data_IF_047215833458
#
_entry.id   IF_047215833458
#
_cell.length_a   1.000
_cell.length_b   1.000
_cell.length_c   1.000
_cell.angle_alpha   90.00
_cell.angle_beta   90.00
_cell.angle_gamma   90.00
#
_symmetry.space_group_name_H-M   'P 1'
#
loop_
_entity.id
_entity.type
_entity.pdbx_description
1 polymer ?
#
# COMPACT_ATOMS: atom_id res chain seq x y z
N UNK A 1 13.12 15.96 -4.87
CA UNK A 1 12.91 15.27 -3.63
C UNK A 1 12.03 15.07 -2.80
N UNK A 2 11.25 16.81 -2.53
CA UNK A 2 10.11 16.63 -1.20
C UNK A 2 9.18 15.91 -1.57
N UNK A 3 8.63 16.02 -3.01
CA UNK A 3 7.74 14.80 -3.33
C UNK A 3 7.80 13.01 -3.15
N UNK A 4 9.16 12.80 -3.25
CA UNK A 4 9.22 11.39 -3.20
C UNK A 4 9.55 11.14 -1.62
N UNK A 5 9.43 12.22 -0.53
CA UNK A 5 9.53 11.99 0.86
C UNK A 5 8.09 11.92 1.53
N UNK A 6 7.23 12.87 0.98
CA UNK A 6 6.05 12.98 1.51
C UNK A 6 5.18 11.46 0.67
N UNK A 7 5.50 11.40 -0.50
CA UNK A 7 4.80 9.94 -0.93
C UNK A 7 5.15 8.90 0.16
N UNK A 8 6.53 8.51 0.09
CA UNK A 8 6.61 7.79 0.96
C UNK A 8 6.37 7.67 2.59
N UNK A 9 6.24 9.08 3.56
CA UNK A 9 5.47 9.07 4.66
C UNK A 9 4.01 8.45 4.46
N UNK A 10 3.41 9.09 3.04
CA UNK A 10 1.78 8.39 3.23
C UNK A 10 1.95 6.64 2.97
N UNK A 11 2.58 6.45 2.56
CA UNK A 11 3.04 4.84 2.14
C UNK A 11 3.42 4.30 3.45
N UNK A 12 3.91 4.43 4.15
CA UNK A 12 3.85 4.32 5.73
C UNK A 12 2.85 4.42 6.45
N UNK A 13 2.37 5.54 6.63
CA UNK A 13 1.08 5.59 7.26
C UNK A 13 -0.43 4.16 6.62
N UNK A 14 0.00 4.32 5.42
CA UNK A 14 -1.03 3.28 4.68
C UNK A 14 -0.97 1.66 5.03
N UNK A 15 0.73 1.65 5.35
CA UNK A 15 1.24 0.56 5.87
C UNK A 15 0.84 0.23 7.30
N UNK A 16 0.98 1.35 8.22
CA UNK A 16 0.78 1.14 9.43
C UNK A 16 -1.16 0.81 9.60
N UNK A 17 -1.65 1.83 8.81
CA UNK A 17 -3.41 1.96 9.21
C UNK A 17 -3.71 0.34 8.94
N UNK A 18 -3.09 -0.41 7.18
CA UNK A 18 -3.82 -1.13 7.05
C UNK A 18 -3.39 -2.69 6.89
N UNK A 19 -1.59 -2.65 6.65
CA UNK A 19 -0.96 -3.70 7.00
C UNK A 19 -0.69 -4.80 8.22
N UNK A 20 -0.22 -3.82 9.62
CA UNK A 20 -0.57 -4.31 10.67
C UNK A 20 -1.93 -4.86 11.12
N UNK A 21 -2.86 -4.20 10.87
CA UNK A 21 -4.37 -5.50 11.65
C UNK A 21 -4.36 -6.02 10.92
N UNK A 22 -3.63 -6.62 9.60
CA UNK A 22 -4.32 -8.04 9.00
C UNK A 22 -3.65 -8.96 9.76
N UNK A 23 -2.59 -9.17 10.82
CA UNK A 23 -2.29 -10.38 11.50
C UNK A 23 -2.80 -10.48 12.21
N UNK A 24 -2.84 -9.36 13.64
CA UNK A 24 -4.42 -9.52 14.65
C UNK A 24 -5.61 -9.67 13.88
N UNK A 25 -6.19 -9.42 12.92
CA UNK A 25 -7.16 -9.51 12.14
C UNK A 25 -7.33 -11.49 11.98
N UNK A 26 -5.79 -11.64 11.09
CA UNK A 26 -6.13 -13.24 10.71
C UNK A 26 -5.80 -14.52 11.61
N UNK A 27 -5.32 -13.62 13.16
CA UNK A 27 -5.39 -14.53 14.43
C UNK A 27 -7.07 -15.10 14.93
N UNK A 28 -7.37 -13.35 15.08
CA UNK A 28 -9.02 -13.72 15.43
C UNK A 28 -10.03 -14.18 14.79
N UNK A 29 -9.90 -14.33 13.31
CA UNK A 29 -10.56 -15.18 12.46
C UNK A 29 -10.55 -16.75 12.79
N UNK A 30 -9.46 -17.11 12.54
CA UNK A 30 -8.85 -18.35 13.28
C UNK A 30 -9.28 -18.79 14.19
N UNK A 31 -9.22 -18.11 15.51
CA UNK A 31 -9.76 -18.24 16.93
C UNK A 31 -11.22 -18.35 17.00
N UNK A 32 -11.80 -17.41 16.30
CA UNK A 32 -13.30 -17.10 16.77
C UNK A 32 -13.86 -17.84 15.52
N UNK A 33 -13.63 -17.81 14.31
CA UNK A 33 -14.59 -18.22 13.00
C UNK A 33 -15.43 -17.30 12.54
N UNK A 34 -15.23 -15.80 13.18
CA UNK A 34 -15.56 -14.23 12.42
C UNK A 34 -14.68 -13.29 12.50
N UNK A 35 -15.32 -11.89 11.42
CA UNK A 35 -13.81 -10.96 11.65
C UNK A 35 -14.32 -10.19 12.58
N UNK A 36 -12.96 -9.73 13.82
CA UNK A 36 -13.09 -8.28 14.07
C UNK A 36 -13.78 -7.11 13.89
N UNK A 37 -14.72 -7.04 14.99
CA UNK A 37 -15.05 -5.15 14.56
C UNK A 37 -14.19 -4.49 14.54
N UNK A 38 -14.32 -2.98 13.77
CA UNK A 38 -13.29 -2.05 14.21
C UNK A 38 -14.10 -1.14 15.04
N UNK A 39 -13.64 -1.53 16.10
CA UNK A 39 -14.14 -0.33 17.52
C UNK A 39 -15.72 -0.43 17.39
N UNK A 40 -16.76 -1.45 17.30
CA UNK A 40 -17.91 -1.87 17.17
C UNK A 40 -18.77 -1.31 15.88
N UNK A 41 -17.82 -0.61 14.97
CA UNK A 41 -18.64 -0.12 13.70
C UNK A 41 -18.49 -0.78 12.58
N UNK A 42 -17.46 -1.71 12.21
CA UNK A 42 -17.74 -2.20 11.39
C UNK A 42 -16.69 -3.58 11.05
N UNK A 43 -17.38 -4.50 10.48
CA UNK A 43 -16.31 -6.26 10.55
C UNK A 43 -15.10 -5.05 9.66
N UNK A 44 -13.77 -5.78 10.37
CA UNK A 44 -12.86 -5.39 9.48
C UNK A 44 -12.40 -5.98 8.61
N UNK A 45 -12.11 -5.79 7.27
CA UNK A 45 -11.41 -6.16 5.98
C UNK A 45 -12.75 -7.50 5.17
N UNK A 46 -13.81 -6.74 5.91
CA UNK A 46 -14.89 -7.42 4.87
C UNK A 46 -14.73 -7.28 3.80
N UNK A 47 -16.37 -7.33 2.65
CA UNK A 47 -16.53 -7.14 1.32
C UNK A 47 -16.44 -8.79 0.87
N UNK A 48 -16.17 -8.76 -0.95
CA UNK A 48 -16.35 -9.35 -1.73
C UNK A 48 -15.56 -10.89 -1.56
N UNK A 49 -14.86 -10.93 -0.87
CA UNK A 49 -14.03 -12.02 -0.17
C UNK A 49 -14.43 -12.65 1.21
N UNK A 50 -15.45 -11.47 2.26
CA UNK A 50 -16.00 -12.03 3.80
C UNK A 50 -15.87 -13.55 3.50
N UNK A 51 -16.90 -14.23 2.85
CA UNK A 51 -17.64 -15.40 2.64
C UNK A 51 -16.35 -16.88 2.21
N UNK A 52 -15.36 -16.51 2.07
CA UNK A 52 -14.43 -17.45 1.48
C UNK A 52 -14.17 -18.69 3.07
N UNK A 53 -13.69 -19.08 2.36
CA UNK A 53 -13.04 -20.31 4.10
C UNK A 53 -11.93 -19.51 4.25
N UNK A 54 -11.69 -19.58 5.71
CA UNK A 54 -11.11 -19.16 6.54
C UNK A 54 -9.71 -18.98 6.54
N UNK A 55 -8.84 -20.25 5.93
CA UNK A 55 -7.64 -20.59 5.53
C UNK A 55 -7.15 -19.60 4.06
N UNK A 56 -8.36 -19.66 3.13
CA UNK A 56 -8.25 -18.76 2.01
C UNK A 56 -8.35 -17.52 2.09
N UNK A 57 -8.98 -16.84 3.17
CA UNK A 57 -9.50 -15.55 3.71
C UNK A 57 -7.99 -15.17 3.63
N UNK A 58 -7.62 -15.72 5.00
CA UNK A 58 -5.87 -15.92 5.53
C UNK A 58 -4.79 -15.46 4.56
N UNK A 59 -5.19 -16.39 3.86
CA UNK A 59 -4.21 -16.64 2.91
C UNK A 59 -4.25 -15.21 1.96
N UNK A 60 -5.49 -14.39 1.18
CA UNK A 60 -5.58 -13.26 0.92
C UNK A 60 -5.01 -12.20 2.13
N UNK A 61 -5.07 -12.25 3.21
CA UNK A 61 -4.72 -11.25 4.15
C UNK A 61 -2.69 -10.99 4.43
N UNK A 62 -2.52 -12.44 3.77
CA UNK A 62 -1.00 -12.20 4.34
C UNK A 62 0.05 -12.08 2.95
N UNK A 63 -0.73 -12.33 1.83
CA UNK A 63 -0.81 -11.73 0.46
C UNK A 63 -0.77 -10.44 0.45
N UNK A 64 -1.63 -9.63 1.13
CA UNK A 64 -1.85 -8.14 0.58
C UNK A 64 -0.84 -7.76 1.89
N UNK A 65 -0.49 -8.24 3.30
CA UNK A 65 0.53 -7.76 3.98
C UNK A 65 2.11 -7.71 3.03
N UNK A 66 2.41 -8.51 2.34
CA UNK A 66 3.37 -8.99 1.73
C UNK A 66 3.30 -7.58 0.70
N UNK A 67 2.19 -7.38 0.23
CA UNK A 67 2.27 -6.63 -1.20
C UNK A 67 2.90 -5.01 -0.34
N UNK A 68 2.25 -4.64 0.83
CA UNK A 68 1.81 -3.67 1.90
C UNK A 68 3.28 -3.28 2.02
N UNK A 69 3.91 -4.38 2.61
CA UNK A 69 5.86 -4.55 3.05
C UNK A 69 6.70 -3.92 1.86
N UNK A 70 6.14 -4.78 0.24
CA UNK A 70 6.92 -3.85 -0.72
C UNK A 70 6.35 -3.03 -1.17
N UNK A 71 5.42 -2.30 -0.71
CA UNK A 71 5.15 -1.16 -0.87
C UNK A 71 6.12 0.23 -0.27
N UNK A 72 6.24 -0.59 1.26
CA UNK A 72 7.15 -0.07 2.12
C UNK A 72 8.38 0.31 1.91
N UNK A 73 8.72 -1.12 1.14
CA UNK A 73 10.31 -0.96 0.85
C UNK A 73 10.52 -0.19 -0.28
N UNK A 74 9.58 0.11 -1.32
CA UNK A 74 9.64 0.87 -2.49
C UNK A 74 9.67 2.55 -2.10
N UNK A 75 8.19 2.62 -0.86
CA UNK A 75 8.38 3.82 -0.58
C UNK A 75 9.75 4.20 0.15
N UNK A 76 10.53 3.00 0.80
CA UNK A 76 11.96 3.62 1.61
C UNK A 76 13.45 4.04 0.12
N UNK A 77 12.89 2.93 -0.63
CA UNK A 77 14.00 3.43 -1.70
C UNK A 77 13.77 4.40 -2.56
N UNK A 78 12.34 5.22 -2.62
CA UNK A 78 12.34 6.61 -3.47
C UNK A 78 12.62 7.99 -2.30
N UNK A 79 12.31 7.46 -1.07
CA UNK A 79 12.84 8.33 -0.05
C UNK A 79 14.47 8.38 0.04
N UNK A 80 15.20 7.53 -0.49
CA UNK A 80 16.48 7.77 -0.45
C UNK A 80 16.90 8.54 -2.30
N UNK A 81 16.05 8.66 -2.82
CA UNK A 81 16.34 9.64 -4.30
C UNK A 81 16.38 8.12 -5.31
N UNK A 82 16.14 7.05 -4.79
CA UNK A 82 16.31 6.05 -5.66
C UNK A 82 15.03 5.83 -7.26
N UNK A 83 15.59 5.58 -8.09
CA UNK A 83 14.16 5.52 -9.46
C UNK A 83 13.43 4.56 -9.23
N UNK A 84 13.85 3.34 -9.06
CA UNK A 84 13.42 1.94 -8.80
C UNK A 84 12.37 1.90 -7.83
N UNK A 85 12.44 3.03 -6.53
CA UNK A 85 11.39 2.61 -5.32
C UNK A 85 10.37 3.29 -6.20
N UNK A 86 10.47 4.61 -6.97
CA UNK A 86 8.86 4.98 -7.42
C UNK A 86 8.67 4.21 -8.81
N UNK A 87 9.39 3.58 -9.53
CA UNK A 87 8.83 2.82 -10.24
C UNK A 87 8.35 1.86 -9.57
N UNK A 88 8.99 0.92 -8.85
CA UNK A 88 8.31 -0.15 -7.87
C UNK A 88 6.85 0.12 -7.48
N UNK A 89 6.84 1.33 -6.61
CA UNK A 89 5.64 1.93 -5.90
C UNK A 89 4.67 2.03 -7.11
N UNK A 90 5.15 2.70 -8.28
CA UNK A 90 3.74 2.66 -8.87
C UNK A 90 3.13 1.43 -9.57
N UNK A 91 4.52 0.82 -10.01
CA UNK A 91 4.11 -0.79 -10.07
C UNK A 91 3.45 -1.82 -9.63
N UNK A 92 2.95 -1.83 -8.01
CA UNK A 92 1.93 -1.84 -7.16
C UNK A 92 0.94 -1.36 -6.98
N UNK A 93 0.57 -0.59 -7.57
CA UNK A 93 -0.70 0.03 -7.38
C UNK A 93 -2.14 -0.68 -7.92
N UNK A 94 -1.96 -0.89 -8.67
CA UNK A 94 -3.02 -2.33 -9.64
C UNK A 94 -3.06 -3.35 -8.18
N UNK A 95 -1.93 -3.84 -8.01
CA UNK A 95 -2.21 -4.65 -7.15
C UNK A 95 -2.83 -4.68 -5.90
N UNK A 96 -2.32 -3.53 -5.20
CA UNK A 96 -2.71 -3.01 -4.34
C UNK A 96 -4.01 -2.84 -4.26
N UNK A 97 -4.88 -2.09 -5.38
CA UNK A 97 -6.39 -2.04 -5.84
C UNK A 97 -6.84 -3.31 -5.92
N UNK A 98 -6.53 -4.33 -6.21
CA UNK A 98 -7.53 -5.66 -6.12
C UNK A 98 -7.93 -6.32 -4.92
N UNK A 99 -6.63 -5.43 -3.63
CA UNK A 99 -6.96 -5.94 -2.14
C UNK A 99 -7.71 -5.01 -1.66
N UNK A 100 -7.79 -3.80 -2.09
CA UNK A 100 -8.68 -2.61 -1.91
C UNK A 100 -10.33 -3.10 -2.24
N UNK A 101 -10.21 -3.28 -3.36
CA UNK A 101 -11.63 -3.43 -3.29
C UNK A 101 -12.11 -5.14 -3.05
N UNK A 102 -11.07 -6.00 -2.90
CA UNK A 102 -11.34 -7.30 -2.18
C UNK A 102 -11.80 -7.34 -0.64
N UNK A 103 -10.99 -6.42 0.08
CA UNK A 103 -11.36 -6.31 1.35
C UNK A 103 -12.54 -5.12 1.67
N UNK A 104 -13.11 -4.28 0.92
CA UNK A 104 -13.59 -2.96 1.08
C UNK A 104 -13.49 -1.88 1.87
N UNK A 105 -11.90 -1.98 1.72
CA UNK A 105 -11.12 -0.93 2.87
C UNK A 105 -11.42 0.29 3.00
N UNK A 106 -11.66 0.93 3.89
CA UNK A 106 -11.98 2.51 3.57
C UNK A 106 -11.19 3.32 3.81
N UNK A 107 -11.30 4.21 2.15
CA UNK A 107 -10.58 5.30 1.77
C UNK A 107 -9.15 5.51 1.23
N UNK A 108 -8.36 3.82 0.62
CA UNK A 108 -7.19 3.56 0.26
C UNK A 108 -6.60 4.15 -0.83
N UNK A 109 -7.97 4.15 -1.74
CA UNK A 109 -8.05 4.77 -2.53
C UNK A 109 -7.17 6.42 -2.83
N UNK A 110 -7.91 7.13 -1.71
CA UNK A 110 -7.00 8.12 -1.59
C UNK A 110 -5.99 8.63 -1.28
N UNK A 111 -5.66 7.41 -0.50
CA UNK A 111 -4.01 7.42 -0.16
C UNK A 111 -3.15 6.77 -1.77
N UNK A 112 -4.03 5.91 -2.44
CA UNK A 112 -2.78 5.39 -3.71
C UNK A 112 -3.19 6.46 -4.91
N UNK A 113 -4.28 7.11 -4.95
CA UNK A 113 -4.16 8.37 -6.27
C UNK A 113 -3.18 9.56 -5.37
N UNK A 114 -3.16 9.74 -4.15
CA UNK A 114 -2.48 10.82 -3.81
C UNK A 114 -0.98 10.38 -3.99
N UNK A 115 -0.52 9.00 -3.42
CA UNK A 115 0.81 8.54 -4.08
C UNK A 115 1.33 8.21 -5.25
N UNK A 116 0.60 7.88 -5.93
CA UNK A 116 0.70 7.36 -7.18
C UNK A 116 1.09 9.16 -8.20
N UNK A 117 0.63 10.08 -8.02
CA UNK A 117 0.44 11.67 -8.39
C UNK A 117 2.08 11.75 -7.98
N UNK A 118 1.58 11.92 -6.68
CA UNK A 118 3.95 12.09 -5.94
C UNK A 118 4.77 11.39 -6.51
N UNK A 119 4.24 9.81 -6.75
CA UNK A 119 5.30 9.27 -7.50
C UNK A 119 5.81 9.66 -9.07
N UNK A 120 4.36 9.62 -9.98
CA UNK A 120 4.59 10.20 -10.99
C UNK A 120 5.47 11.49 -11.99
N UNK A 121 5.30 12.57 -10.16
CA UNK A 121 5.47 14.12 -10.57
C UNK A 121 7.24 13.62 -10.00
N UNK A 122 7.79 13.30 -9.15
CA UNK A 122 8.74 12.71 -9.13
C UNK A 122 9.76 12.44 -10.38
N UNK A 123 8.94 11.04 -10.57
CA UNK A 123 9.97 10.36 -11.95
C UNK A 123 10.16 11.43 -12.61
N UNK A 124 9.05 12.50 -13.47
CA UNK A 124 8.81 13.40 -14.27
C UNK A 124 9.96 14.31 -13.95
N UNK A 125 10.14 14.84 -12.73
CA UNK A 125 11.20 16.29 -12.50
C UNK A 125 12.76 15.40 -12.43
N UNK A 126 12.79 13.88 -12.30
CA UNK A 126 13.96 13.21 -12.82
C UNK A 126 14.40 13.17 -13.91
N UNK A 127 13.28 12.86 -15.06
CA UNK A 127 13.72 12.97 -16.11
C UNK A 127 14.13 14.37 -16.64
N UNK A 128 13.28 15.31 -16.46
CA UNK A 128 13.71 16.92 -16.68
C UNK A 128 15.12 17.27 -16.44
N UNK A 129 16.25 16.19 -15.95
CA UNK A 129 17.10 16.95 -14.91
C UNK A 129 18.15 16.74 -16.12
N UNK A 130 17.90 16.29 -17.45
CA UNK A 130 18.81 15.69 -18.36
C UNK A 130 20.13 16.56 -19.16
N UNK A 131 21.11 17.33 -18.64
CA UNK A 131 22.05 17.77 -19.72
C UNK A 131 21.97 19.55 -19.74
N UNK A 132 22.47 20.28 -18.28
CA UNK A 132 22.63 21.38 -18.32
C UNK A 132 24.44 21.78 -17.81
N UNK A 133 24.74 20.38 -17.40
CA UNK A 133 26.17 20.59 -16.99
C UNK A 133 27.09 20.19 -17.87
N UNK A 134 27.54 19.79 -19.00
CA UNK A 134 28.62 19.65 -19.44
C UNK A 134 28.93 20.56 -20.46
N UNK A 135 28.87 22.59 -20.86
CA UNK A 135 29.82 23.01 -22.13
C UNK A 135 30.25 23.80 -21.00
N UNK A 136 31.16 24.40 -21.05
CA UNK A 136 31.97 25.68 -20.99
C UNK A 136 32.05 26.08 -19.76
#
# INVERSE_FOLDING_TARGET
MQKARVAAVLTWIYAAAFGIPAVPVSIHLLQNGYLPMFMDLFPMYAGPWDGLQSWAFVSLLMVFLVVVLAASWAAWLAWRGRRSGLVLGLALMPVEAVFWLGFDLPFPWLFGVARGLLYALALMSLRQRPEGRMAG
#
